data_IF_667090373762
#
_entry.id   IF_667090373762
#
_cell.length_a   1.000
_cell.length_b   1.000
_cell.length_c   1.000
_cell.angle_alpha   90.00
_cell.angle_beta   90.00
_cell.angle_gamma   90.00
#
_symmetry.space_group_name_H-M   'P 1'
#
loop_
_entity.id
_entity.type
_entity.pdbx_description
1 polymer ?
#
# COMPACT_ATOMS: atom_id res chain seq x y z
N UNK A 1 -33.84 -21.40 23.02
CA UNK A 1 -33.03 -20.53 22.37
C UNK A 1 -31.80 -20.97 21.59
N UNK A 2 -31.42 -22.09 21.37
CA UNK A 2 -30.27 -21.88 20.23
C UNK A 2 -30.19 -22.03 19.04
N UNK A 3 -31.76 -21.98 18.61
CA UNK A 3 -31.89 -22.09 17.26
C UNK A 3 -31.95 -20.82 16.35
N UNK A 4 -32.32 -19.93 17.27
CA UNK A 4 -32.37 -18.29 16.93
C UNK A 4 -30.77 -18.25 16.54
N UNK A 5 -30.53 -18.11 17.49
CA UNK A 5 -28.56 -17.53 17.69
C UNK A 5 -28.17 -18.55 16.21
N UNK A 6 -28.39 -19.42 16.14
CA UNK A 6 -27.48 -20.05 15.03
C UNK A 6 -27.70 -19.80 13.64
N UNK A 7 -29.24 -19.33 13.35
CA UNK A 7 -29.77 -18.91 12.29
C UNK A 7 -29.22 -17.19 11.96
N UNK A 8 -28.70 -16.22 13.09
CA UNK A 8 -27.90 -15.42 12.73
C UNK A 8 -26.73 -15.77 12.29
N UNK A 9 -25.78 -16.53 13.21
CA UNK A 9 -24.65 -16.93 12.69
C UNK A 9 -24.73 -17.27 11.45
N UNK A 10 -25.72 -18.40 10.67
CA UNK A 10 -25.45 -18.77 9.16
C UNK A 10 -25.89 -17.60 8.23
N UNK A 11 -26.37 -16.54 9.12
CA UNK A 11 -26.35 -15.03 8.30
C UNK A 11 -25.51 -14.53 8.28
N UNK A 12 -24.55 -14.51 9.25
CA UNK A 12 -23.36 -13.61 9.24
C UNK A 12 -21.70 -14.56 8.54
N UNK A 13 -22.42 -15.69 7.76
CA UNK A 13 -21.44 -16.60 7.39
C UNK A 13 -20.44 -17.46 8.33
N UNK A 14 -20.65 -17.42 9.49
CA UNK A 14 -19.82 -18.28 10.90
C UNK A 14 -20.47 -19.57 11.19
N UNK A 15 -20.21 -20.92 9.72
CA UNK A 15 -21.02 -21.84 8.96
C UNK A 15 -20.03 -22.87 9.90
N UNK A 16 -18.40 -22.48 10.61
CA UNK A 16 -17.41 -23.34 11.52
C UNK A 16 -17.10 -22.09 12.28
N UNK A 17 -17.46 -22.43 13.12
CA UNK A 17 -17.06 -22.54 14.86
C UNK A 17 -15.93 -23.70 15.16
N UNK A 18 -14.85 -23.17 14.56
CA UNK A 18 -13.57 -24.01 14.80
C UNK A 18 -13.38 -24.67 16.45
N UNK A 19 -14.01 -25.81 16.96
CA UNK A 19 -14.01 -26.10 18.51
C UNK A 19 -12.40 -26.22 18.80
N UNK A 20 -11.61 -24.85 19.29
CA UNK A 20 -10.33 -24.43 19.78
C UNK A 20 -10.88 -24.41 20.97
N UNK A 21 -11.62 -25.50 22.31
CA UNK A 21 -11.96 -25.25 23.30
C UNK A 21 -12.04 -26.57 23.54
N UNK A 22 -11.07 -26.75 25.34
CA UNK A 22 -11.36 -27.67 26.14
C UNK A 22 -10.45 -28.84 26.31
N UNK A 23 -9.29 -28.38 26.55
CA UNK A 23 -8.48 -29.28 27.14
C UNK A 23 -6.70 -29.07 27.56
N UNK A 24 -6.97 -28.10 28.25
CA UNK A 24 -5.39 -26.87 28.79
C UNK A 24 -6.22 -27.19 30.23
N UNK A 25 -5.85 -27.96 30.93
CA UNK A 25 -5.67 -27.78 32.22
C UNK A 25 -5.53 -26.44 33.57
N UNK A 26 -6.12 -26.15 34.00
CA UNK A 26 -6.02 -24.51 34.43
C UNK A 26 -5.33 -24.84 35.88
N UNK A 27 -3.53 -24.62 35.24
CA UNK A 27 -2.92 -24.42 36.05
C UNK A 27 -2.52 -22.04 36.03
N UNK A 28 -3.67 -22.16 36.93
CA UNK A 28 -3.61 -20.58 37.12
C UNK A 28 -2.45 -20.16 38.27
N UNK A 29 -1.14 -20.13 37.65
CA UNK A 29 -0.08 -19.59 38.18
C UNK A 29 -0.82 -17.99 38.48
N UNK A 30 -0.99 -17.32 39.08
CA UNK A 30 -0.90 -15.92 39.49
C UNK A 30 0.50 -14.57 39.03
N UNK A 31 0.42 -14.91 37.54
CA UNK A 31 1.41 -13.88 37.24
C UNK A 31 1.17 -12.81 37.41
N UNK A 32 1.95 -11.69 38.19
CA UNK A 32 1.90 -10.33 38.29
C UNK A 32 1.54 -9.33 37.11
N UNK A 33 0.11 -9.31 36.94
CA UNK A 33 0.21 -8.15 35.69
C UNK A 33 0.60 -6.86 36.08
N UNK A 34 1.68 -7.58 35.70
CA UNK A 34 2.88 -5.76 35.53
C UNK A 34 2.26 -4.59 34.16
N UNK A 35 1.17 -4.07 34.61
CA UNK A 35 0.57 -2.93 33.27
C UNK A 35 2.08 -2.13 33.43
N UNK A 36 2.68 -2.26 32.61
CA UNK A 36 3.68 -1.23 31.48
C UNK A 36 2.51 -0.16 30.88
N UNK A 37 2.12 0.99 31.56
CA UNK A 37 1.72 1.92 30.92
C UNK A 37 2.98 2.24 30.10
N UNK A 38 3.07 2.52 28.57
CA UNK A 38 3.64 3.08 27.52
C UNK A 38 3.70 4.63 27.68
N UNK A 39 4.26 5.28 28.55
CA UNK A 39 4.30 6.37 28.62
C UNK A 39 4.93 7.25 26.87
N UNK A 40 3.63 7.27 26.09
CA UNK A 40 4.17 7.43 24.59
C UNK A 40 4.31 9.16 25.06
N UNK A 41 5.52 9.62 25.05
CA UNK A 41 5.67 11.36 24.95
C UNK A 41 4.62 11.84 23.60
N UNK A 42 3.79 12.08 23.61
CA UNK A 42 3.24 12.79 21.81
C UNK A 42 4.53 13.86 21.74
N UNK A 43 4.52 14.13 20.40
CA UNK A 43 5.39 15.34 19.84
C UNK A 43 4.30 16.48 20.01
N UNK A 44 4.77 18.12 20.34
CA UNK A 44 3.85 19.29 20.10
C UNK A 44 2.74 18.84 19.08
N UNK A 45 1.73 19.43 19.38
CA UNK A 45 0.68 20.06 18.34
C UNK A 45 2.19 20.60 17.01
N UNK A 46 1.59 20.16 16.28
CA UNK A 46 2.01 20.70 14.75
C UNK A 46 0.82 21.81 14.40
N UNK A 47 1.38 22.94 13.81
CA UNK A 47 0.41 24.18 13.31
C UNK A 47 -0.06 23.56 12.05
N UNK A 48 -1.21 23.80 11.60
CA UNK A 48 -1.91 23.37 10.84
C UNK A 48 -1.56 24.33 9.63
N UNK A 49 -1.36 23.49 8.32
CA UNK A 49 -1.30 24.33 7.03
C UNK A 49 -2.17 24.72 6.29
N UNK A 50 -1.80 25.71 5.95
CA UNK A 50 -3.40 26.70 4.98
C UNK A 50 -3.61 25.27 3.59
N UNK A 51 -4.91 24.97 3.40
CA UNK A 51 -5.09 23.97 2.64
C UNK A 51 -5.65 24.93 1.31
N UNK A 52 -5.19 24.46 0.41
CA UNK A 52 -5.43 24.92 -0.83
C UNK A 52 -5.61 23.97 -2.23
N UNK A 53 -6.22 24.27 -3.32
CA UNK A 53 -6.41 23.57 -3.79
C UNK A 53 -5.70 24.18 -5.57
N UNK A 54 -4.63 23.15 -5.66
CA UNK A 54 -3.69 23.44 -7.34
C UNK A 54 -5.00 23.81 -8.03
N UNK A 55 -4.63 25.08 -8.59
CA UNK A 55 -4.80 25.54 -10.02
C UNK A 55 -4.86 24.34 -11.66
N UNK A 56 -3.71 23.70 -11.74
CA UNK A 56 -3.02 22.54 -12.58
C UNK A 56 -3.86 21.57 -11.75
N UNK A 57 -4.19 21.03 -10.58
CA UNK A 57 -4.91 19.76 -10.48
C UNK A 57 -6.48 20.63 -10.98
N UNK A 58 -7.31 21.33 -11.07
CA UNK A 58 -8.25 21.69 -11.60
C UNK A 58 -8.83 21.62 -13.16
N UNK A 59 -7.36 22.01 -13.67
CA UNK A 59 -7.20 22.67 -15.41
C UNK A 59 -7.32 20.92 -15.43
N UNK A 60 -6.06 19.79 -15.08
CA UNK A 60 -5.93 18.32 -15.02
C UNK A 60 -7.47 17.49 -15.37
N UNK A 61 -8.23 17.76 -13.63
CA UNK A 61 -9.51 17.41 -13.81
C UNK A 61 -10.33 18.10 -14.65
N UNK A 62 -10.37 19.03 -15.28
CA UNK A 62 -11.38 19.24 -16.37
C UNK A 62 -11.03 19.26 -17.76
N UNK A 63 -10.15 19.08 -18.05
CA UNK A 63 -9.46 19.50 -19.33
C UNK A 63 -8.71 17.76 -19.65
N UNK A 64 -8.64 17.21 -18.65
CA UNK A 64 -7.70 16.02 -19.29
C UNK A 64 -5.69 16.18 -19.33
N UNK A 65 -5.53 15.14 -19.70
CA UNK A 65 -4.35 15.34 -19.21
C UNK A 65 -3.42 15.75 -21.02
N UNK A 66 -4.32 15.21 -21.89
CA UNK A 66 -3.90 15.97 -23.02
C UNK A 66 -3.85 17.43 -23.51
N UNK A 67 -3.95 18.00 -22.52
CA UNK A 67 -4.72 19.42 -22.51
C UNK A 67 -3.71 20.30 -21.86
N UNK A 68 -3.36 19.83 -20.89
CA UNK A 68 -2.41 20.10 -19.53
C UNK A 68 -1.20 20.53 -20.30
N UNK A 69 -0.17 21.57 -19.24
CA UNK A 69 1.51 21.61 -19.19
C UNK A 69 1.28 20.55 -18.17
N UNK A 70 2.27 19.70 -18.69
CA UNK A 70 2.57 18.16 -17.76
C UNK A 70 3.56 18.90 -17.23
N UNK A 71 4.58 19.73 -17.65
CA UNK A 71 5.52 20.19 -17.06
C UNK A 71 5.18 21.09 -15.17
N UNK A 72 4.64 22.28 -15.61
CA UNK A 72 3.81 22.93 -14.57
C UNK A 72 3.29 21.51 -13.39
N UNK A 73 2.55 20.40 -14.08
CA UNK A 73 1.88 19.82 -13.06
C UNK A 73 2.78 19.28 -12.55
N UNK A 74 3.97 19.06 -12.67
CA UNK A 74 5.02 17.60 -12.32
C UNK A 74 5.84 18.39 -11.41
N UNK A 75 5.96 19.74 -11.78
CA UNK A 75 6.97 20.52 -10.74
C UNK A 75 5.69 21.25 -9.69
N UNK A 76 4.49 21.28 -9.43
CA UNK A 76 3.58 20.98 -8.23
C UNK A 76 3.16 20.04 -8.10
N UNK A 77 3.66 18.81 -8.35
CA UNK A 77 3.09 17.51 -8.13
C UNK A 77 3.85 16.80 -7.44
N UNK A 78 4.18 16.21 -6.71
CA UNK A 78 5.36 15.31 -6.44
C UNK A 78 5.75 13.74 -6.53
N UNK A 79 6.63 13.25 -7.45
CA UNK A 79 6.41 11.87 -7.73
C UNK A 79 5.97 11.32 -5.74
N UNK A 80 5.38 9.97 -5.61
CA UNK A 80 4.98 9.64 -4.34
C UNK A 80 6.52 9.78 -3.49
N UNK A 81 7.60 9.10 -3.97
CA UNK A 81 8.47 8.46 -3.12
C UNK A 81 9.55 9.21 -2.73
N UNK A 82 9.27 10.64 -3.78
CA UNK A 82 10.27 11.31 -3.44
C UNK A 82 9.55 12.55 -2.51
N UNK A 83 8.17 12.42 -1.74
CA UNK A 83 8.04 12.96 -0.55
C UNK A 83 8.78 12.67 0.48
N UNK A 84 9.09 11.37 0.43
CA UNK A 84 9.54 10.66 2.06
C UNK A 84 10.87 11.32 1.49
N UNK A 85 11.85 11.63 0.75
CA UNK A 85 13.08 12.13 0.68
C UNK A 85 13.35 13.02 1.92
N UNK A 86 12.81 13.73 2.47
CA UNK A 86 13.10 14.42 3.70
C UNK A 86 13.51 13.42 5.29
N UNK A 87 13.01 12.20 4.97
CA UNK A 87 12.60 11.66 6.09
C UNK A 87 13.64 10.58 6.48
N UNK A 88 13.30 10.21 8.15
CA UNK A 88 14.73 8.91 8.69
C UNK A 88 14.91 7.95 7.83
N UNK A 89 13.61 7.63 6.52
CA UNK A 89 14.00 6.68 6.02
C UNK A 89 14.55 6.37 5.02
N UNK A 90 15.08 7.89 4.37
CA UNK A 90 15.68 8.53 3.71
C UNK A 90 17.10 8.77 4.27
N UNK A 91 17.62 8.01 5.06
CA UNK A 91 18.68 7.89 5.80
C UNK A 91 19.78 6.58 5.54
N UNK A 92 18.90 5.96 4.58
CA UNK A 92 19.08 4.73 3.93
C UNK A 92 19.32 5.21 2.22
N UNK A 93 19.11 6.49 1.81
CA UNK A 93 19.60 7.51 0.83
C UNK A 93 19.50 8.36 1.99
N UNK A 94 20.48 9.24 1.68
CA UNK A 94 20.70 10.35 2.51
C UNK A 94 19.87 11.75 2.36
N UNK A 95 19.01 11.68 3.17
CA UNK A 95 18.21 12.80 3.64
C UNK A 95 17.76 13.54 4.96
N UNK A 96 18.99 14.78 5.18
CA UNK A 96 18.64 14.88 6.61
C UNK A 96 17.44 16.26 6.81
N UNK A 97 16.50 16.33 7.65
CA UNK A 97 15.94 17.40 8.54
C UNK A 97 14.63 17.37 8.21
N UNK A 98 13.39 16.32 8.23
CA UNK A 98 12.20 16.36 9.02
C UNK A 98 12.56 16.48 10.28
N UNK A 99 11.45 17.87 11.11
CA UNK A 99 10.60 17.81 12.09
C UNK A 99 9.67 17.16 11.74
N UNK A 100 9.21 16.07 12.63
CA UNK A 100 7.87 15.33 13.08
C UNK A 100 6.43 16.02 12.15
N UNK A 101 5.53 13.99 11.88
CA UNK A 101 4.53 14.52 12.08
C UNK A 101 3.77 14.32 11.43
N UNK A 102 2.30 13.46 11.00
CA UNK A 102 1.19 13.25 9.90
C UNK A 102 1.24 13.11 8.64
N UNK A 103 2.08 11.73 8.33
CA UNK A 103 2.10 11.23 7.63
C UNK A 103 0.36 10.75 7.00
N UNK A 104 -0.70 11.17 6.13
CA UNK A 104 -1.92 10.81 5.96
C UNK A 104 -1.79 9.39 5.82
N UNK A 105 -3.38 8.83 5.72
CA UNK A 105 -3.51 7.80 5.09
C UNK A 105 -3.67 7.90 4.27
N UNK A 106 -3.05 7.16 2.93
CA UNK A 106 -3.05 6.76 1.48
C UNK A 106 -5.16 6.84 1.22
N UNK A 107 -5.90 7.40 0.72
CA UNK A 107 -7.48 7.21 1.02
C UNK A 107 -8.14 7.89 -0.35
N UNK A 108 -7.49 9.16 -0.81
CA UNK A 108 -8.35 9.73 -1.83
C UNK A 108 -7.35 9.51 -3.23
N UNK A 109 -7.61 8.46 -3.78
CA UNK A 109 -7.20 8.59 -5.25
C UNK A 109 -7.65 9.28 -6.80
N UNK A 110 -7.09 10.01 -7.09
CA UNK A 110 -7.60 10.27 -8.41
C UNK A 110 -6.91 9.75 -9.41
N UNK A 111 -7.62 9.18 -10.76
CA UNK A 111 -7.09 8.62 -11.70
C UNK A 111 -7.54 9.46 -13.12
N UNK A 112 -6.80 9.28 -13.78
CA UNK A 112 -6.99 9.67 -15.06
C UNK A 112 -7.53 8.36 -16.23
N UNK A 113 -8.29 8.76 -17.03
CA UNK A 113 -8.70 8.13 -18.20
C UNK A 113 -7.85 8.54 -19.60
N UNK A 114 -6.68 7.50 -19.74
CA UNK A 114 -5.79 7.91 -20.91
C UNK A 114 -6.13 6.82 -21.48
N UNK A 115 -7.03 6.80 -23.35
CA UNK A 115 -7.16 5.90 -23.90
C UNK A 115 -5.30 5.68 -25.06
N UNK A 116 -4.29 6.49 -24.49
CA UNK A 116 -3.16 6.27 -25.42
C UNK A 116 -1.55 6.24 -24.31
N UNK A 117 -2.14 6.62 -23.26
CA UNK A 117 -1.10 7.02 -22.35
C UNK A 117 -0.83 6.10 -20.93
N UNK A 118 0.06 5.98 -20.14
CA UNK A 118 0.35 5.55 -18.81
C UNK A 118 -0.79 6.39 -18.10
N UNK A 119 -1.81 5.12 -17.39
CA UNK A 119 -2.38 5.68 -16.31
C UNK A 119 -1.56 6.40 -15.02
N UNK A 120 -2.09 7.76 -14.63
CA UNK A 120 -1.50 8.46 -13.76
C UNK A 120 -2.52 8.33 -12.68
N UNK A 121 -1.98 8.18 -11.01
CA UNK A 121 -2.82 8.50 -10.54
C UNK A 121 -1.79 9.62 -9.17
N UNK A 122 -2.98 10.20 -8.61
CA UNK A 122 -2.67 11.04 -7.86
C UNK A 122 -3.50 11.48 -6.35
N UNK A 123 -2.56 11.18 -5.46
CA UNK A 123 -2.89 10.66 -4.13
C UNK A 123 -3.17 12.44 -3.98
N UNK A 124 -4.72 13.09 -2.99
CA UNK A 124 -5.31 13.74 -2.58
C UNK A 124 -5.66 14.22 -1.58
N UNK A 125 -5.52 14.95 -0.72
CA UNK A 125 -6.30 15.12 0.69
C UNK A 125 -7.48 14.90 0.63
N UNK A 126 -7.91 14.44 2.19
CA UNK A 126 -9.64 15.20 1.92
C UNK A 126 -10.33 16.33 1.77
N UNK A 127 -9.68 17.80 2.22
CA UNK A 127 -10.03 18.75 1.88
C UNK A 127 -9.92 18.58 0.10
N UNK A 128 -9.06 18.50 -0.27
CA UNK A 128 -9.11 18.61 -1.78
C UNK A 128 -9.81 17.69 -2.65
N UNK A 129 -10.11 16.70 -1.97
CA UNK A 129 -11.04 15.85 -2.56
C UNK A 129 -12.77 16.82 -2.38
N UNK A 130 -13.27 16.68 -1.20
CA UNK A 130 -14.32 17.70 -1.16
C UNK A 130 -14.34 18.73 -1.58
N UNK A 131 -13.60 19.52 -2.18
CA UNK A 131 -13.57 20.75 -2.51
C UNK A 131 -13.58 20.54 -4.13
N UNK A 132 -12.67 19.64 -5.07
CA UNK A 132 -12.97 19.28 -6.01
C UNK A 132 -13.84 18.21 -6.49
N UNK A 133 -14.66 17.94 -5.45
CA UNK A 133 -15.95 16.96 -5.97
C UNK A 133 -16.89 17.24 -7.05
N UNK A 134 -17.27 18.37 -7.20
CA UNK A 134 -18.52 19.28 -7.83
C UNK A 134 -17.92 19.30 -9.25
N UNK A 135 -16.22 19.58 -9.57
CA UNK A 135 -15.78 19.11 -11.14
C UNK A 135 -15.53 17.97 -11.41
N UNK A 136 -15.34 17.15 -10.63
CA UNK A 136 -15.31 15.75 -10.78
C UNK A 136 -16.52 14.63 -11.27
N UNK A 137 -17.64 15.34 -10.49
CA UNK A 137 -18.42 14.58 -11.02
C UNK A 137 -19.49 15.17 -12.20
N UNK A 138 -18.83 15.84 -12.65
CA UNK A 138 -18.71 16.49 -14.46
C UNK A 138 -17.56 16.15 -15.21
N UNK A 139 -16.57 15.87 -14.65
CA UNK A 139 -15.22 15.35 -15.52
C UNK A 139 -15.99 14.61 -16.20
N UNK A 140 -15.00 14.16 -17.55
CA UNK A 140 -15.24 12.94 -18.36
C UNK A 140 -13.89 12.56 -18.40
N UNK A 141 -12.93 12.85 -17.82
CA UNK A 141 -11.17 12.76 -17.34
C UNK A 141 -10.56 11.69 -16.79
N UNK A 142 -11.32 11.95 -15.65
CA UNK A 142 -10.80 11.54 -13.96
C UNK A 142 -12.12 10.80 -13.66
N UNK A 143 -11.63 9.87 -12.59
CA UNK A 143 -12.15 9.11 -11.66
C UNK A 143 -11.97 8.95 -10.41
N UNK A 144 -12.59 9.40 -8.96
CA UNK A 144 -12.11 9.84 -7.78
C UNK A 144 -12.60 8.44 -7.53
N UNK A 145 -11.51 7.73 -6.29
CA UNK A 145 -11.70 6.27 -5.91
C UNK A 145 -11.52 6.47 -4.28
N UNK A 146 -12.06 5.92 -3.36
CA UNK A 146 -12.00 5.47 -2.09
C UNK A 146 -11.09 3.89 -1.97
N UNK A 147 -9.74 4.25 -1.59
CA UNK A 147 -8.89 3.65 -1.43
C UNK A 147 -8.13 2.84 0.05
N UNK A 148 -8.28 2.07 0.51
CA UNK A 148 -7.63 1.85 1.80
C UNK A 148 -6.45 0.50 1.27
N UNK A 149 -5.03 0.33 1.93
CA UNK A 149 -4.36 -0.95 1.62
C UNK A 149 -4.62 -2.07 2.69
N UNK A 150 -4.55 -2.80 2.20
CA UNK A 150 -4.70 -4.06 2.81
C UNK A 150 -4.02 -4.42 3.80
N UNK A 151 -3.94 -4.53 5.29
CA UNK A 151 -3.59 -4.38 6.15
C UNK A 151 -3.41 -5.44 7.23
N UNK A 152 -4.76 -5.97 7.39
CA UNK A 152 -5.08 -7.47 7.74
C UNK A 152 -5.89 -8.16 6.91
N UNK A 153 -5.41 -9.57 7.22
CA UNK A 153 -6.09 -10.66 6.56
C UNK A 153 -7.68 -10.87 6.54
N UNK A 154 -7.83 -10.72 8.44
CA UNK A 154 -9.27 -10.83 8.77
C UNK A 154 -10.25 -10.36 7.25
N UNK A 155 -9.63 -8.84 7.05
CA UNK A 155 -10.51 -8.35 6.61
C UNK A 155 -10.57 -8.45 4.78
N UNK A 156 -11.77 -8.27 4.23
CA UNK A 156 -11.52 -8.26 2.73
C UNK A 156 -11.01 -7.41 2.34
N UNK A 157 -10.25 -7.37 0.63
CA UNK A 157 -9.50 -6.03 0.67
C UNK A 157 -10.03 -5.17 -0.21
N UNK A 158 -9.37 -3.72 0.14
CA UNK A 158 -10.22 -2.61 -0.35
C UNK A 158 -8.70 -1.74 -1.43
N UNK A 159 -7.59 -2.57 -1.55
CA UNK A 159 -6.68 -1.92 -2.80
C UNK A 159 -6.92 -2.11 -4.06
N UNK A 160 -8.52 -2.52 -4.04
CA UNK A 160 -8.47 -2.74 -5.96
C UNK A 160 -9.27 -1.34 -6.52
N UNK A 161 -9.59 -0.80 -6.29
CA UNK A 161 -9.87 0.38 -6.26
C UNK A 161 -11.33 0.92 -6.89
N UNK A 162 -12.22 -0.11 -6.08
CA UNK A 162 -13.79 -0.26 -6.81
C UNK A 162 -14.89 -0.15 -5.79
N UNK A 163 -14.37 0.16 -4.56
CA UNK A 163 -15.09 0.50 -3.35
C UNK A 163 -15.92 1.42 -3.93
N UNK A 164 -15.17 2.58 -3.87
CA UNK A 164 -16.00 3.64 -3.99
C UNK A 164 -15.32 4.78 -5.35
N UNK A 165 -16.00 4.61 -6.56
CA UNK A 165 -15.98 5.16 -7.75
C UNK A 165 -16.74 6.53 -8.16
N UNK A 166 -16.24 7.44 -8.40
CA UNK A 166 -17.05 8.55 -8.78
C UNK A 166 -16.48 9.65 -10.33
N UNK A 167 -17.23 9.58 -11.18
CA UNK A 167 -16.87 10.00 -12.31
C UNK A 167 -18.33 10.74 -12.78
N UNK A 168 -17.77 11.32 -13.79
CA UNK A 168 -19.28 12.11 -14.43
C UNK A 168 -19.30 11.42 -15.67
N UNK A 169 -18.65 10.26 -16.33
CA UNK A 169 -18.71 8.90 -16.80
C UNK A 169 -18.31 7.55 -16.41
N UNK A 170 -19.84 6.64 -16.23
CA UNK A 170 -19.20 5.48 -15.95
C UNK A 170 -18.11 4.80 -16.84
N UNK A 171 -17.03 4.25 -16.39
CA UNK A 171 -15.75 3.80 -17.10
C UNK A 171 -15.75 1.86 -16.20
N UNK A 172 -16.18 0.91 -17.45
CA UNK A 172 -15.40 -0.03 -16.76
C UNK A 172 -14.05 -0.47 -16.69
N UNK A 173 -12.97 0.31 -17.41
CA UNK A 173 -11.38 0.36 -17.69
C UNK A 173 -11.21 0.23 -16.13
N UNK A 174 -10.41 -1.12 -16.14
CA UNK A 174 -9.78 -1.82 -14.95
C UNK A 174 -8.65 -0.51 -15.00
N UNK A 175 -7.84 -0.16 -13.61
CA UNK A 175 -6.77 0.51 -13.49
C UNK A 175 -5.83 -0.76 -14.13
N UNK A 176 -4.33 -0.43 -14.54
CA UNK A 176 -3.34 -1.47 -14.78
C UNK A 176 -2.58 -1.95 -13.01
N UNK A 177 -2.91 -3.55 -13.46
CA UNK A 177 -1.91 -4.06 -11.96
C UNK A 177 -1.03 -3.05 -11.58
N UNK A 178 0.00 -2.72 -12.19
CA UNK A 178 1.48 -2.48 -12.03
C UNK A 178 1.40 -1.14 -11.25
N UNK A 179 0.28 -0.16 -11.97
CA UNK A 179 0.18 0.89 -10.93
C UNK A 179 -0.67 0.82 -9.58
N UNK A 180 -1.47 -0.24 -9.11
CA UNK A 180 -1.95 -0.59 -7.83
C UNK A 180 -0.75 -1.14 -7.23
N UNK A 181 -0.05 -2.08 -7.77
CA UNK A 181 0.92 -2.31 -7.08
C UNK A 181 2.06 -1.42 -6.08
N UNK A 182 2.22 -0.46 -7.05
CA UNK A 182 3.40 0.38 -6.76
C UNK A 182 2.41 1.30 -5.41
N UNK A 183 1.17 1.92 -5.81
CA UNK A 183 0.02 2.26 -4.92
C UNK A 183 0.52 1.46 -3.27
N UNK A 184 0.25 0.45 -3.80
CA UNK A 184 -0.23 -0.18 -2.23
C UNK A 184 1.03 -0.39 -1.55
N UNK A 185 2.67 -0.26 -2.22
CA UNK A 185 3.92 -0.25 -1.35
C UNK A 185 3.85 0.90 -1.05
N UNK A 186 3.49 2.01 -1.76
CA UNK A 186 3.56 3.36 -0.88
C UNK A 186 2.89 3.31 -0.09
N UNK A 187 1.74 3.38 0.24
CA UNK A 187 0.83 3.16 1.39
C UNK A 187 0.79 1.90 2.06
N UNK A 188 1.71 1.11 2.48
CA UNK A 188 2.04 -0.12 3.33
C UNK A 188 1.14 -0.94 3.31
N UNK A 189 0.66 -1.66 2.54
CA UNK A 189 0.52 -3.02 2.38
C UNK A 189 0.98 -4.37 2.54
N UNK A 190 0.18 -4.86 3.76
CA UNK A 190 0.86 -5.81 4.43
C UNK A 190 0.87 -7.19 3.86
N UNK A 191 -0.26 -7.49 2.89
CA UNK A 191 -0.57 -8.75 2.82
C UNK A 191 -1.08 -8.78 1.29
N UNK A 192 -1.18 -9.72 0.26
CA UNK A 192 -1.43 -9.67 -0.81
C UNK A 192 -2.57 -10.74 -1.08
N UNK A 193 -3.36 -10.30 -2.34
CA UNK A 193 -4.77 -11.25 -2.38
C UNK A 193 -4.14 -12.31 -2.90
N UNK A 194 -3.58 -12.96 -4.25
CA UNK A 194 -2.73 -13.69 -5.04
C UNK A 194 -1.78 -13.92 -5.32
N UNK A 195 -1.00 -15.32 -5.49
CA UNK A 195 0.21 -15.39 -6.02
C UNK A 195 0.96 -14.37 -7.16
N UNK A 196 0.26 -14.26 -7.85
CA UNK A 196 0.25 -13.17 -9.12
C UNK A 196 0.44 -11.77 -8.06
N UNK A 197 -0.12 -11.75 -7.44
CA UNK A 197 0.25 -10.10 -6.72
C UNK A 197 2.23 -10.12 -6.07
N UNK A 198 2.19 -11.52 -5.88
CA UNK A 198 3.32 -12.01 -5.22
C UNK A 198 4.46 -11.49 -6.52
N UNK A 199 4.27 -12.31 -7.10
CA UNK A 199 5.34 -12.19 -8.55
C UNK A 199 5.30 -10.52 -9.03
N UNK A 200 3.86 -10.04 -9.47
CA UNK A 200 4.44 -8.62 -9.82
C UNK A 200 4.90 -8.03 -8.64
N UNK A 201 5.11 -7.44 -7.45
CA UNK A 201 5.79 -6.95 -6.31
C UNK A 201 7.16 -7.64 -6.40
N UNK A 202 7.65 -8.54 -6.75
CA UNK A 202 9.11 -9.29 -6.69
C UNK A 202 9.77 -8.93 -8.07
N UNK A 203 8.86 -8.97 -9.16
CA UNK A 203 9.25 -7.99 -10.07
C UNK A 203 9.62 -6.68 -10.34
N UNK A 204 8.37 -5.96 -9.74
CA UNK A 204 9.35 -4.45 -10.10
C UNK A 204 10.22 -4.46 -9.08
N UNK A 205 10.50 -4.86 -7.77
CA UNK A 205 11.59 -4.64 -6.98
C UNK A 205 12.81 -5.29 -7.32
N UNK A 206 12.69 -6.00 -8.71
CA UNK A 206 13.85 -6.81 -8.74
C UNK A 206 14.41 -7.75 -7.94
N UNK A 207 13.43 -8.31 -7.38
CA UNK A 207 13.50 -9.71 -6.17
C UNK A 207 13.38 -10.93 -6.82
N UNK A 208 14.27 -11.95 -6.52
CA UNK A 208 13.96 -13.33 -7.18
C UNK A 208 12.57 -14.12 -6.06
N UNK A 209 11.69 -13.92 -7.07
CA UNK A 209 10.19 -15.07 -6.55
C UNK A 209 10.55 -16.93 -6.70
N UNK A 210 11.43 -16.96 -8.23
CA UNK A 210 11.77 -18.25 -8.45
C UNK A 210 12.97 -19.15 -7.73
N UNK A 211 13.28 -20.10 -8.39
CA UNK A 211 14.48 -20.95 -7.68
C UNK A 211 15.82 -20.30 -8.86
N UNK A 212 16.77 -19.48 -7.96
CA UNK A 212 17.82 -18.82 -9.31
C UNK A 212 18.56 -19.82 -9.28
N UNK A 213 19.48 -20.38 -10.16
CA UNK A 213 20.36 -21.33 -10.30
C UNK A 213 21.67 -20.75 -9.37
N UNK A 214 22.32 -21.78 -9.33
CA UNK A 214 23.89 -21.81 -8.13
C UNK A 214 24.96 -20.92 -8.86
N UNK A 215 24.58 -20.02 -10.28
CA UNK A 215 25.71 -19.32 -11.23
C UNK A 215 25.28 -18.03 -10.36
N UNK A 216 23.64 -17.70 -9.89
CA UNK A 216 23.29 -16.33 -9.73
C UNK A 216 23.43 -15.90 -8.02
N UNK A 217 24.34 -15.26 -7.49
CA UNK A 217 24.46 -14.96 -6.72
C UNK A 217 23.44 -13.58 -6.27
N UNK A 218 22.58 -13.89 -5.39
CA UNK A 218 21.22 -12.86 -4.79
C UNK A 218 21.72 -12.35 -3.29
N UNK A 219 21.60 -10.78 -3.23
CA UNK A 219 21.82 -10.44 -2.17
C UNK A 219 20.94 -11.06 -1.17
N UNK A 220 21.40 -10.63 0.55
CA UNK A 220 20.40 -11.11 1.39
C UNK A 220 18.91 -11.19 1.62
N UNK A 221 18.22 -10.26 0.95
CA UNK A 221 16.75 -10.17 0.86
C UNK A 221 16.39 -10.71 -0.99
N UNK A 222 17.22 -11.53 -1.24
CA UNK A 222 17.00 -11.54 -2.81
C UNK A 222 16.63 -11.41 -3.56
N UNK A 223 17.62 -9.59 -3.90
CA UNK A 223 17.73 -8.51 -4.72
C UNK A 223 18.42 -9.35 -6.07
N UNK A 224 18.18 -9.56 -7.03
CA UNK A 224 18.96 -9.46 -8.18
C UNK A 224 19.68 -8.33 -8.72
N UNK A 225 21.02 -8.78 -8.86
CA UNK A 225 22.13 -7.45 -8.68
C UNK A 225 21.50 -7.25 -10.66
N UNK A 226 21.81 -5.97 -11.05
CA UNK A 226 21.72 -5.28 -12.54
C UNK A 226 22.96 -6.36 -13.26
N UNK A 227 22.63 -6.62 -14.68
CA UNK A 227 23.61 -7.30 -15.70
C UNK A 227 23.69 -8.70 -15.45
N UNK A 228 23.53 -9.34 -14.27
CA UNK A 228 23.37 -10.56 -14.34
C UNK A 228 22.56 -11.62 -15.61
N UNK A 229 23.75 -12.46 -15.99
CA UNK A 229 23.24 -13.10 -16.83
C UNK A 229 22.74 -14.58 -16.07
N UNK A 230 21.52 -15.33 -15.98
CA UNK A 230 21.00 -16.56 -15.39
C UNK A 230 19.68 -16.80 -15.55
N UNK A 231 19.05 -17.92 -15.14
CA UNK A 231 17.80 -18.51 -14.96
C UNK A 231 16.80 -17.19 -14.37
N UNK A 232 17.43 -16.42 -13.64
CA UNK A 232 16.43 -15.57 -12.91
C UNK A 232 17.48 -13.88 -13.68
N UNK A 233 16.33 -12.71 -14.02
CA UNK A 233 16.55 -11.91 -14.47
C UNK A 233 16.13 -10.25 -13.66
N UNK A 234 17.14 -9.25 -13.31
CA UNK A 234 16.07 -8.12 -12.63
C UNK A 234 15.33 -7.88 -14.09
N UNK A 235 13.77 -7.26 -13.44
CA UNK A 235 12.92 -6.84 -14.25
C UNK A 235 12.61 -5.23 -13.85
N UNK A 236 13.37 -5.12 -12.77
CA UNK A 236 12.96 -3.28 -12.03
C UNK A 236 14.16 -2.42 -12.74
N UNK A 237 14.21 -1.48 -12.44
CA UNK A 237 14.60 -0.03 -12.89
C UNK A 237 15.78 0.34 -11.97
N UNK A 238 15.66 -0.59 -10.81
CA UNK A 238 17.01 -0.23 -9.46
C UNK A 238 18.34 -1.11 -9.95
N UNK A 239 19.35 -0.21 -9.61
CA UNK A 239 20.59 -0.61 -9.48
C UNK A 239 21.08 -0.87 -8.12
N UNK A 240 20.43 -0.92 -7.27
CA UNK A 240 20.58 -1.36 -5.62
C UNK A 240 19.03 -1.78 -4.75
N UNK A 241 19.09 -2.71 -3.87
CA UNK A 241 17.95 -3.02 -3.79
C UNK A 241 17.05 -1.67 -2.91
N UNK A 242 15.93 -1.81 -3.43
CA UNK A 242 15.16 -0.86 -2.82
C UNK A 242 14.44 -1.47 -1.27
N UNK A 243 14.87 -2.84 -0.93
CA UNK A 243 13.84 -3.50 0.04
C UNK A 243 14.02 -2.89 1.67
N UNK A 244 15.44 -2.33 2.00
CA UNK A 244 15.42 -1.55 3.10
C UNK A 244 14.88 -0.05 3.22
N UNK A 245 14.69 0.45 2.47
CA UNK A 245 14.04 1.66 2.34
C UNK A 245 12.17 1.45 2.30
N UNK A 246 11.95 0.59 2.07
CA UNK A 246 10.85 0.41 1.58
C UNK A 246 10.35 -0.09 3.03
N UNK A 247 11.07 -1.17 3.91
CA UNK A 247 10.66 -1.42 5.12
C UNK A 247 10.56 -0.78 6.13
N UNK A 248 11.83 0.34 5.93
CA UNK A 248 11.44 1.28 7.11
C UNK A 248 10.17 2.32 6.57
N UNK A 249 9.92 2.67 5.38
CA UNK A 249 8.36 3.44 5.07
C UNK A 249 7.31 2.20 5.94
N UNK A 250 7.44 1.32 5.73
CA UNK A 250 6.42 0.45 5.98
C UNK A 250 6.73 0.43 7.76
N UNK A 251 7.76 0.43 8.39
CA UNK A 251 7.61 -0.01 9.80
C UNK A 251 7.22 0.70 10.65
N UNK A 252 8.36 2.17 10.41
CA UNK A 252 8.35 3.27 10.45
C UNK A 252 7.52 4.33 10.31
N UNK A 253 7.00 4.29 9.37
CA UNK A 253 5.79 5.48 8.88
C UNK A 253 4.53 5.16 8.55
N UNK A 254 4.27 3.91 8.16
CA UNK A 254 2.63 3.67 8.05
C UNK A 254 2.41 2.55 9.02
N UNK A 255 2.85 1.84 9.63
CA UNK A 255 2.64 1.32 10.89
C UNK A 255 2.91 1.49 12.19
N UNK A 256 3.31 2.79 12.06
CA UNK A 256 3.50 3.33 13.62
C UNK A 256 5.08 2.66 14.86
N UNK A 257 6.05 2.23 13.75
CA UNK A 257 6.96 1.18 14.17
C UNK A 257 6.48 -0.08 14.69
N UNK A 258 5.05 -1.10 14.18
CA UNK A 258 4.76 -1.86 14.03
C UNK A 258 5.90 -3.38 13.55
N UNK A 259 6.03 -4.23 14.20
CA UNK A 259 6.59 -5.22 13.74
C UNK A 259 6.03 -5.85 12.11
N UNK A 260 6.53 -5.85 11.10
CA UNK A 260 5.96 -6.50 9.80
C UNK A 260 6.16 -7.82 9.35
N UNK A 261 7.19 -8.48 10.16
CA UNK A 261 8.00 -9.84 10.05
C UNK A 261 7.01 -10.51 9.15
N UNK A 262 5.73 -11.26 10.27
CA UNK A 262 4.97 -12.32 9.80
C UNK A 262 3.87 -11.89 8.44
N UNK A 263 4.21 -10.71 8.00
CA UNK A 263 3.49 -10.57 6.63
C UNK A 263 3.85 -11.13 5.35
N UNK A 264 2.93 -11.08 4.88
CA UNK A 264 3.47 -11.26 3.34
C UNK A 264 4.85 -10.62 2.74
N UNK A 265 4.32 -9.18 2.84
CA UNK A 265 5.22 -8.28 2.85
C UNK A 265 6.68 -8.24 3.04
N UNK A 266 6.56 -8.65 4.97
CA UNK A 266 7.80 -9.11 5.45
C UNK A 266 8.36 -9.71 5.07
N UNK A 267 8.25 -11.20 4.84
CA UNK A 267 8.35 -12.46 4.11
C UNK A 267 9.28 -11.94 3.25
N UNK A 268 8.47 -11.42 2.36
CA UNK A 268 9.33 -10.96 0.86
C UNK A 268 10.45 -10.01 1.50
N UNK A 269 10.82 -8.87 2.65
CA UNK A 269 11.94 -8.15 2.90
C UNK A 269 12.82 -8.92 3.25
N UNK A 270 12.56 -10.35 4.30
CA UNK A 270 13.78 -11.05 4.81
C UNK A 270 14.06 -12.35 3.49
N UNK A 271 13.66 -11.90 2.51
CA UNK A 271 14.15 -13.35 0.86
C UNK A 271 13.34 -14.03 0.89
N UNK A 272 12.50 -14.56 1.98
CA UNK A 272 11.55 -15.57 2.37
C UNK A 272 10.59 -15.24 0.80
N UNK A 273 10.52 -16.73 0.33
CA UNK A 273 9.78 -17.16 -1.27
C UNK A 273 8.49 -17.34 -0.47
N UNK A 274 7.45 -17.12 -1.11
CA UNK A 274 6.46 -17.54 -1.39
C UNK A 274 5.63 -18.59 -1.89
N UNK A 275 4.81 -19.26 -1.72
CA UNK A 275 4.47 -20.25 -2.79
C UNK A 275 2.85 -19.92 -2.79
N UNK A 276 2.36 -20.63 -4.03
CA UNK A 276 0.89 -20.69 -4.37
C UNK A 276 0.14 -21.12 -3.25
N UNK A 277 0.39 -21.87 -2.42
CA UNK A 277 -0.66 -22.57 -1.06
C UNK A 277 -0.75 -21.66 -0.18
N UNK A 278 0.34 -20.22 -0.13
CA UNK A 278 0.33 -19.68 1.08
C UNK A 278 -0.85 -18.71 0.70
N UNK A 279 -1.82 -18.51 -0.60
CA UNK A 279 -2.47 -17.57 -0.75
C UNK A 279 -4.07 -18.56 -1.11
N UNK A 280 -4.21 -19.66 -0.45
CA UNK A 280 -5.32 -20.57 -0.88
C UNK A 280 -6.46 -19.75 0.51
N UNK A 281 -7.45 -19.17 -0.25
CA UNK A 281 -8.16 -18.93 0.34
C UNK A 281 -8.79 -17.66 0.29
N UNK A 282 -7.45 -16.70 -0.16
CA UNK A 282 -7.41 -15.13 0.15
C UNK A 282 -8.72 -14.22 -0.47
N UNK A 283 -9.62 -14.97 -1.88
CA UNK A 283 -10.21 -13.66 -2.56
C UNK A 283 -11.53 -13.05 -1.72
#
# INVERSE_FOLDING_TARGET
MTNELRARCDEFGLTELHTASLQEEQERELSPETEQERQVQKPPAAEPETHFVSRSLKDWILKGSSSIDITLFQAEHKPAFQTLNNTSAAQYFNVQAFPNCFQRPVQWIVTNKCQAESVCLVIISPFEAQELLPLIERSQHVTLHLYAPRVNLAFQSLDHLQLYRLSGKPTLDATPRSVVTFLNLFSGQLYLSSFQDYTDVCDLLGLAWDAADESVILCPDGFIPPGVKGSVVNKSVFSRSPVQFLRLLMEKIRHDCGSIEKTDIGKIFEGMRLLEDDFKGRS
#
